data_IF_623756864600
#
_entry.id   IF_623756864600
#
_cell.length_a   1.000
_cell.length_b   1.000
_cell.length_c   1.000
_cell.angle_alpha   90.00
_cell.angle_beta   90.00
_cell.angle_gamma   90.00
#
_symmetry.space_group_name_H-M   'P 1'
#
loop_
_entity.id
_entity.type
_entity.pdbx_description
1 polymer ?
#
# COMPACT_ATOMS: atom_id res chain seq x y z
N UNK A 1 9.63 -43.03 -12.62
CA UNK A 1 9.93 -42.87 -14.09
C UNK A 1 9.71 -41.32 -14.53
N UNK A 2 10.50 -40.14 -13.87
CA UNK A 2 11.00 -39.53 -14.46
C UNK A 2 10.90 -38.56 -15.80
N UNK A 3 9.86 -38.69 -16.64
CA UNK A 3 10.30 -37.83 -18.18
C UNK A 3 10.42 -36.37 -18.13
N UNK A 4 11.78 -36.15 -18.06
CA UNK A 4 11.99 -35.01 -18.53
C UNK A 4 11.88 -34.85 -20.11
N UNK A 5 11.12 -33.67 -20.17
CA UNK A 5 11.49 -33.54 -21.43
C UNK A 5 12.19 -31.99 -21.88
N UNK A 6 13.17 -32.33 -22.53
CA UNK A 6 14.10 -31.08 -22.86
C UNK A 6 13.56 -30.32 -24.00
N UNK A 7 13.14 -28.85 -24.36
CA UNK A 7 13.06 -28.02 -25.16
C UNK A 7 14.42 -27.86 -26.11
N UNK A 8 14.45 -27.46 -27.74
CA UNK A 8 15.76 -27.47 -28.46
C UNK A 8 16.00 -26.12 -28.08
N UNK A 9 17.78 -25.72 -28.59
CA UNK A 9 18.28 -24.75 -28.54
C UNK A 9 18.30 -23.90 -29.48
N UNK A 10 17.29 -22.79 -29.88
CA UNK A 10 17.97 -21.64 -30.22
C UNK A 10 16.91 -20.13 -30.53
N UNK A 11 17.32 -19.76 -29.36
CA UNK A 11 16.62 -18.07 -29.26
C UNK A 11 17.76 -17.35 -28.54
N UNK A 12 18.78 -17.06 -28.51
CA UNK A 12 19.56 -16.01 -28.22
C UNK A 12 18.98 -14.66 -28.61
N UNK A 13 19.08 -14.19 -27.13
CA UNK A 13 18.51 -12.55 -27.24
C UNK A 13 17.65 -11.99 -26.51
N UNK A 14 17.29 -12.29 -25.18
CA UNK A 14 16.37 -12.08 -23.86
C UNK A 14 17.07 -11.81 -23.14
N UNK A 15 17.20 -10.70 -22.38
CA UNK A 15 18.10 -10.17 -21.03
C UNK A 15 17.02 -10.57 -19.82
N UNK A 16 17.77 -11.11 -18.77
CA UNK A 16 17.19 -11.82 -17.63
C UNK A 16 16.51 -10.91 -16.44
N UNK A 17 16.17 -9.48 -17.01
CA UNK A 17 14.74 -8.58 -16.62
C UNK A 17 13.22 -9.36 -16.93
N UNK A 18 13.30 -9.94 -18.48
CA UNK A 18 12.28 -9.92 -18.69
C UNK A 18 11.53 -11.89 -18.04
N UNK A 19 12.45 -12.13 -17.05
CA UNK A 19 11.17 -13.71 -16.66
C UNK A 19 10.66 -13.93 -15.65
N UNK A 20 10.43 -12.73 -14.91
CA UNK A 20 9.74 -12.29 -13.75
C UNK A 20 8.46 -12.60 -13.57
N UNK A 21 7.47 -12.30 -14.84
CA UNK A 21 6.14 -11.48 -15.48
C UNK A 21 5.31 -13.43 -15.66
N UNK A 22 5.73 -14.57 -15.66
CA UNK A 22 4.73 -15.65 -15.87
C UNK A 22 5.04 -16.57 -14.97
N UNK A 23 5.16 -16.41 -13.50
CA UNK A 23 4.40 -17.65 -12.88
C UNK A 23 3.66 -17.43 -11.49
N UNK A 24 2.03 -17.32 -11.59
CA UNK A 24 1.17 -17.35 -10.81
C UNK A 24 -0.30 -17.60 -11.55
N UNK A 25 -1.20 -18.38 -11.59
CA UNK A 25 -2.97 -18.97 -11.74
C UNK A 25 -2.12 -19.91 -12.62
N UNK A 26 -2.74 -21.46 -12.03
CA UNK A 26 -3.98 -22.11 -11.88
C UNK A 26 -3.86 -23.19 -10.92
N UNK A 27 -4.51 -22.89 -9.89
CA UNK A 27 -5.17 -24.25 -9.28
C UNK A 27 -6.62 -23.83 -8.97
N UNK A 28 -7.60 -23.93 -9.64
CA UNK A 28 -8.84 -24.18 -9.37
C UNK A 28 -9.26 -25.64 -8.84
N UNK A 29 -9.92 -25.42 -7.68
CA UNK A 29 -10.50 -26.85 -6.92
C UNK A 29 -12.37 -27.36 -7.61
N UNK A 30 -12.11 -28.14 -8.05
CA UNK A 30 -13.76 -28.56 -9.25
C UNK A 30 -14.39 -29.38 -8.34
N UNK A 31 -15.71 -28.55 -7.96
CA UNK A 31 -16.59 -28.91 -7.30
C UNK A 31 -17.22 -29.65 -8.30
N UNK A 32 -18.07 -31.60 -8.31
CA UNK A 32 -19.15 -31.81 -9.55
C UNK A 32 -20.28 -31.88 -8.65
N UNK A 33 -20.91 -31.45 -9.70
CA UNK A 33 -22.76 -31.02 -9.83
C UNK A 33 -23.17 -32.19 -10.18
N UNK A 34 -24.04 -32.63 -9.86
CA UNK A 34 -24.88 -33.96 -9.80
C UNK A 34 -26.04 -33.94 -11.04
N UNK A 35 -26.35 -34.67 -11.85
CA UNK A 35 -26.91 -34.35 -12.88
C UNK A 35 -28.56 -34.99 -12.10
N UNK A 36 -29.42 -34.50 -12.41
CA UNK A 36 -30.68 -35.34 -12.80
C UNK A 36 -31.52 -34.95 -13.90
N UNK A 37 -31.91 -36.02 -14.71
CA UNK A 37 -32.90 -35.44 -16.01
C UNK A 37 -34.48 -35.92 -15.24
N UNK A 38 -35.47 -35.58 -15.87
CA UNK A 38 -36.56 -35.72 -16.62
C UNK A 38 -37.52 -35.17 -16.36
N UNK A 39 -38.38 -34.11 -17.42
CA UNK A 39 -39.22 -33.67 -17.69
C UNK A 39 -40.04 -32.61 -18.42
N UNK A 40 -40.31 -33.04 -19.41
CA UNK A 40 -41.18 -32.05 -20.42
C UNK A 40 -42.37 -32.78 -20.98
N UNK A 41 -43.77 -32.63 -21.34
CA UNK A 41 -44.12 -31.08 -21.72
C UNK A 41 -45.29 -30.57 -21.46
N UNK A 42 -46.02 -29.44 -21.11
CA UNK A 42 -47.34 -29.15 -21.00
C UNK A 42 -47.25 -27.68 -21.99
N UNK A 43 -47.54 -27.43 -23.02
CA UNK A 43 -48.31 -26.09 -23.45
C UNK A 43 -49.68 -26.01 -23.61
N UNK A 44 -49.93 -24.35 -23.29
CA UNK A 44 -50.95 -23.69 -23.70
C UNK A 44 -50.45 -22.84 -24.04
N UNK A 45 -51.04 -22.26 -25.38
CA UNK A 45 -50.96 -20.60 -25.69
C UNK A 45 -51.40 -19.48 -24.98
N UNK A 46 -50.70 -18.77 -24.18
CA UNK A 46 -51.91 -17.07 -24.22
C UNK A 46 -50.74 -16.66 -24.31
N UNK A 47 -50.88 -15.70 -25.57
CA UNK A 47 -50.50 -14.40 -25.91
C UNK A 47 -50.72 -13.68 -25.16
N UNK A 48 -49.85 -12.52 -23.73
CA UNK A 48 -50.08 -11.49 -23.04
C UNK A 48 -48.89 -10.81 -23.45
N UNK A 49 -49.03 -9.33 -24.03
CA UNK A 49 -47.82 -8.60 -23.83
C UNK A 49 -47.63 -7.99 -22.57
N UNK A 50 -46.36 -7.98 -22.39
CA UNK A 50 -46.23 -7.15 -20.86
C UNK A 50 -44.70 -7.13 -21.13
N UNK A 51 -44.13 -5.85 -21.86
CA UNK A 51 -42.49 -5.82 -21.62
C UNK A 51 -42.49 -5.23 -20.60
N UNK A 52 -41.17 -6.32 -19.78
CA UNK A 52 -41.18 -6.51 -18.42
C UNK A 52 -39.37 -6.13 -18.55
N UNK A 53 -39.61 -4.49 -18.03
CA UNK A 53 -38.18 -3.78 -18.18
C UNK A 53 -37.18 -4.44 -17.14
N UNK A 54 -35.66 -4.26 -17.64
CA UNK A 54 -35.22 -5.37 -17.04
C UNK A 54 -34.69 -4.22 -15.49
N UNK A 55 -35.03 -5.41 -14.28
CA UNK A 55 -34.93 -4.91 -13.27
C UNK A 55 -33.25 -4.79 -12.85
N UNK A 56 -32.71 -3.21 -13.39
CA UNK A 56 -31.24 -2.84 -13.17
C UNK A 56 -31.15 -3.16 -11.46
N UNK A 57 -30.41 -4.22 -10.89
CA UNK A 57 -29.91 -4.29 -9.44
C UNK A 57 -29.13 -2.85 -9.35
N UNK A 58 -29.64 -1.97 -8.91
CA UNK A 58 -28.93 -0.97 -8.03
C UNK A 58 -28.40 -1.75 -7.55
N UNK A 59 -27.15 -1.63 -7.41
CA UNK A 59 -25.74 -2.47 -6.49
C UNK A 59 -26.04 -1.43 -5.82
N UNK A 60 -26.82 -1.97 -3.77
CA UNK A 60 -26.68 -1.30 -2.78
C UNK A 60 -25.07 -0.69 -2.72
N UNK A 61 -25.12 0.12 -2.78
CA UNK A 61 -23.57 1.13 -1.85
C UNK A 61 -23.56 1.06 -0.60
N UNK A 62 -22.81 0.04 -0.59
CA UNK A 62 -22.31 -0.21 0.99
C UNK A 62 -21.98 1.71 1.38
N UNK A 63 -23.12 2.63 1.42
CA UNK A 63 -22.21 3.99 2.05
C UNK A 63 -21.45 3.75 3.37
N UNK A 64 -20.51 3.38 2.78
CA UNK A 64 -19.08 3.20 4.60
C UNK A 64 -18.04 4.01 4.12
N UNK A 65 -17.29 4.95 4.32
CA UNK A 65 -16.24 5.26 4.18
C UNK A 65 -15.17 4.32 4.04
N UNK A 66 -14.45 4.04 3.44
CA UNK A 66 -13.05 2.82 3.36
C UNK A 66 -12.00 3.95 4.32
N UNK A 67 -11.15 2.66 4.33
CA UNK A 67 -9.58 3.45 4.38
C UNK A 67 -8.88 2.92 3.53
N UNK A 68 -7.98 4.05 2.56
CA UNK A 68 -6.85 3.56 1.46
C UNK A 68 -5.71 3.77 3.06
N UNK A 69 -4.90 2.92 2.32
CA UNK A 69 -3.40 2.34 3.32
C UNK A 69 -2.28 3.26 2.29
N UNK A 70 -1.65 4.13 2.87
CA UNK A 70 -0.64 4.77 2.18
C UNK A 70 0.08 4.41 3.15
N UNK A 71 1.81 3.84 2.35
CA UNK A 71 2.78 3.33 3.11
C UNK A 71 3.73 4.34 2.56
N UNK A 72 4.95 5.08 3.08
CA UNK A 72 6.17 5.26 3.27
C UNK A 72 7.21 4.03 3.65
N UNK A 73 8.03 4.19 2.35
CA UNK A 73 8.96 2.76 2.66
C UNK A 73 10.33 3.70 2.37
N UNK A 74 11.12 3.95 3.38
CA UNK A 74 12.45 4.82 2.97
C UNK A 74 13.73 3.70 3.63
N UNK A 75 14.75 4.20 2.13
CA UNK A 75 16.20 3.21 2.39
C UNK A 75 17.01 4.16 3.10
N UNK A 76 17.35 4.52 4.06
CA UNK A 76 17.49 5.16 5.59
C UNK A 76 19.11 5.20 5.04
N UNK A 77 19.98 4.76 4.50
CA UNK A 77 21.31 4.56 4.14
C UNK A 77 21.69 5.69 2.62
N UNK A 78 20.74 5.74 1.73
CA UNK A 78 20.71 6.60 0.86
C UNK A 78 21.04 8.02 1.42
N UNK A 79 19.71 8.15 2.34
CA UNK A 79 19.65 9.82 3.25
C UNK A 79 20.93 10.00 4.34
N UNK A 80 20.87 8.89 4.71
CA UNK A 80 22.18 9.16 5.46
C UNK A 80 23.61 9.38 4.86
N UNK A 81 24.23 9.05 3.87
CA UNK A 81 25.08 8.87 3.19
C UNK A 81 25.17 10.44 2.49
N UNK A 82 23.86 10.83 2.21
CA UNK A 82 23.87 11.92 1.23
C UNK A 82 23.47 13.29 2.09
N UNK A 83 22.76 13.16 3.46
CA UNK A 83 22.46 14.22 3.61
C UNK A 83 23.42 14.20 5.87
N UNK A 84 23.46 13.13 5.84
CA UNK A 84 24.27 12.72 7.21
C UNK A 84 23.31 13.62 7.99
N UNK A 85 23.84 13.15 9.94
CA UNK A 85 22.82 13.46 11.03
C UNK A 85 22.24 14.76 11.34
N UNK A 86 21.37 15.42 12.61
CA UNK A 86 21.40 16.47 12.51
C UNK A 86 20.48 16.93 13.93
N UNK A 87 20.43 17.62 14.43
CA UNK A 87 20.37 17.42 15.73
C UNK A 87 18.64 17.71 16.24
N UNK A 88 17.78 17.32 15.69
CA UNK A 88 16.46 16.51 15.17
C UNK A 88 15.84 17.75 14.66
N UNK A 89 14.26 17.93 15.22
CA UNK A 89 12.87 18.48 14.67
C UNK A 89 13.61 20.05 14.25
N UNK A 90 14.44 20.44 15.31
CA UNK A 90 14.38 21.70 14.54
C UNK A 90 15.62 22.34 13.88
N UNK A 91 16.19 20.94 13.68
CA UNK A 91 17.13 21.08 12.67
C UNK A 91 16.42 20.31 11.35
N UNK A 92 15.79 19.94 10.67
CA UNK A 92 15.09 19.31 10.17
C UNK A 92 15.36 19.48 8.23
N UNK A 93 16.40 18.38 7.84
CA UNK A 93 16.91 18.69 6.67
C UNK A 93 15.80 18.12 5.48
N UNK A 94 15.57 18.66 4.84
CA UNK A 94 15.07 18.68 3.30
C UNK A 94 15.69 17.68 2.64
N UNK A 95 14.96 16.82 1.68
CA UNK A 95 15.17 15.76 0.81
C UNK A 95 15.59 16.79 -0.80
N UNK A 96 16.56 16.89 -1.59
CA UNK A 96 16.32 17.50 -2.51
C UNK A 96 15.75 16.87 -3.79
N UNK A 97 16.08 15.51 -3.64
CA UNK A 97 16.05 14.79 -4.95
C UNK A 97 15.04 13.41 -4.75
N UNK A 98 14.03 13.37 -3.54
CA UNK A 98 13.28 12.32 -3.10
C UNK A 98 13.88 10.88 -3.31
N UNK A 99 15.29 10.64 -3.84
CA UNK A 99 16.11 9.32 -3.52
C UNK A 99 15.70 8.64 -1.97
N UNK A 100 15.67 7.21 -2.09
CA UNK A 100 15.27 6.33 -1.29
C UNK A 100 13.78 6.52 -0.79
N UNK A 101 13.05 7.17 -0.91
CA UNK A 101 11.34 6.97 -0.66
C UNK A 101 10.79 6.59 -1.92
N UNK A 102 10.09 5.73 -1.52
CA UNK A 102 8.57 4.79 -2.15
C UNK A 102 7.55 4.95 -1.11
N UNK A 103 6.75 5.39 -2.29
CA UNK A 103 5.05 5.43 -1.56
C UNK A 103 4.72 4.18 -2.21
N UNK A 104 3.90 3.65 -1.82
CA UNK A 104 2.76 2.52 -1.96
C UNK A 104 1.69 2.86 -1.33
N UNK A 105 0.55 1.90 -2.04
CA UNK A 105 -0.87 1.48 -1.86
C UNK A 105 -1.45 0.48 -2.15
N UNK A 106 -2.62 -0.19 -1.47
CA UNK A 106 -3.04 -1.37 -2.57
C UNK A 106 -3.65 -0.96 -3.77
N UNK A 107 -3.13 -2.79 -4.29
CA UNK A 107 -3.32 -2.05 -5.95
C UNK A 107 -4.66 -1.86 -6.44
N UNK A 108 -5.64 -2.48 -5.63
CA UNK A 108 -6.87 -1.91 -6.24
C UNK A 108 -6.71 -0.43 -6.21
N UNK A 109 -6.34 0.29 -5.42
CA UNK A 109 -6.60 1.68 -5.28
C UNK A 109 -5.19 2.72 -6.40
N UNK A 110 -3.97 1.93 -6.73
CA UNK A 110 -2.64 2.59 -7.41
C UNK A 110 -3.39 2.70 -8.87
N UNK A 111 -3.15 4.08 -8.99
CA UNK A 111 -2.98 4.42 -10.33
C UNK A 111 -1.65 4.75 -11.07
N UNK A 112 -0.66 4.51 -10.44
CA UNK A 112 0.49 5.53 -11.08
C UNK A 112 1.26 6.11 -10.34
N UNK A 113 2.31 6.98 -10.45
CA UNK A 113 3.31 8.27 -9.98
C UNK A 113 2.76 8.95 -10.40
N UNK A 114 2.58 10.51 -9.20
CA UNK A 114 2.10 11.75 -9.79
C UNK A 114 3.47 12.69 -9.95
N UNK A 115 3.85 13.75 -10.96
CA UNK A 115 4.33 14.52 -11.15
C UNK A 115 5.25 14.08 -12.43
N UNK A 116 5.31 13.17 -13.03
CA UNK A 116 5.54 12.87 -14.23
C UNK A 116 6.81 12.63 -13.84
N UNK A 117 7.76 11.62 -15.16
CA UNK A 117 8.93 10.95 -15.05
C UNK A 117 8.66 9.88 -14.15
N UNK A 118 9.51 8.90 -13.81
CA UNK A 118 8.89 7.64 -13.01
C UNK A 118 9.61 8.13 -11.18
N UNK A 119 8.69 8.90 -10.51
CA UNK A 119 9.22 9.28 -9.28
C UNK A 119 8.41 8.65 -7.98
N UNK A 120 9.09 7.34 -7.66
CA UNK A 120 8.72 6.01 -7.05
C UNK A 120 7.63 7.11 -5.45
N UNK A 121 8.36 8.76 -4.94
CA UNK A 121 8.35 9.27 -4.19
C UNK A 121 6.77 9.98 -4.23
N UNK A 122 6.23 10.07 -5.23
CA UNK A 122 4.81 10.56 -6.05
C UNK A 122 3.88 9.43 -5.91
N UNK A 123 2.63 9.65 -5.74
CA UNK A 123 1.37 8.77 -5.97
C UNK A 123 0.55 8.88 -6.76
N UNK A 124 -0.30 8.17 -7.25
CA UNK A 124 -1.99 8.30 -7.59
C UNK A 124 -3.02 7.53 -7.40
N UNK A 125 -3.25 7.48 -6.60
CA UNK A 125 -4.38 6.75 -6.16
C UNK A 125 -6.01 7.30 -6.27
N UNK A 126 -6.89 5.87 -6.88
CA UNK A 126 -8.32 6.26 -6.69
C UNK A 126 -9.06 5.85 -4.91
N UNK A 127 -9.90 6.78 -5.30
CA UNK A 127 -10.26 6.56 -3.57
C UNK A 127 -12.13 7.73 -4.26
N UNK A 128 -13.11 7.58 -3.18
CA UNK A 128 -14.20 8.32 -2.89
C UNK A 128 -14.09 9.44 -2.06
N UNK A 129 -14.88 10.69 -2.38
CA UNK A 129 -15.19 11.22 -1.50
C UNK A 129 -15.44 10.76 0.00
N UNK A 130 -15.44 11.46 1.39
CA UNK A 130 -15.29 10.99 2.08
C UNK A 130 -14.71 9.47 2.40
N UNK A 131 -13.86 8.57 2.09
CA UNK A 131 -12.89 7.88 2.74
C UNK A 131 -11.92 8.61 3.28
N UNK A 132 -11.10 7.87 4.25
CA UNK A 132 -10.04 8.28 4.54
C UNK A 132 -8.86 7.51 3.92
N UNK A 133 -7.49 8.34 4.86
CA UNK A 133 -6.84 7.49 4.40
C UNK A 133 -5.66 7.53 5.60
N UNK A 134 -4.95 6.51 5.49
CA UNK A 134 -4.30 5.69 6.84
C UNK A 134 -2.85 6.13 5.92
N UNK A 135 -1.85 7.13 6.51
CA UNK A 135 -0.89 6.36 6.21
C UNK A 135 0.58 6.52 7.41
N UNK A 136 1.32 5.33 6.81
CA UNK A 136 2.24 4.41 7.48
C UNK A 136 3.93 4.81 6.83
N UNK A 137 4.49 4.64 7.74
CA UNK A 137 6.17 4.85 7.72
C UNK A 137 6.47 3.62 8.03
N UNK A 138 7.75 3.09 7.13
CA UNK A 138 8.16 2.14 7.85
C UNK A 138 9.90 2.16 6.91
N UNK A 139 11.06 1.71 6.81
CA UNK A 139 12.21 1.00 6.45
C UNK A 139 11.98 -0.25 5.35
N UNK A 140 12.87 -0.05 4.89
CA UNK A 140 13.16 -1.63 4.02
C UNK A 140 13.59 -2.86 4.78
N UNK A 141 14.00 -2.48 5.81
CA UNK A 141 14.02 -3.75 7.05
C UNK A 141 12.32 -3.77 7.79
N UNK A 142 11.91 -2.96 8.13
CA UNK A 142 10.56 -2.94 8.65
C UNK A 142 10.77 -2.38 9.76
N UNK A 143 11.48 -1.33 10.13
CA UNK A 143 12.06 -0.94 11.28
C UNK A 143 13.41 -1.77 12.07
N UNK A 144 13.65 -3.03 12.12
CA UNK A 144 14.39 -3.79 12.89
C UNK A 144 15.71 -3.58 12.93
N UNK A 145 16.12 -2.22 11.96
CA UNK A 145 17.64 -2.36 11.71
C UNK A 145 17.49 -0.58 12.16
N UNK A 146 17.98 0.29 11.30
CA UNK A 146 17.21 1.93 11.05
C UNK A 146 15.87 1.68 10.98
N UNK A 147 14.97 2.58 12.06
CA UNK A 147 13.99 2.60 12.04
C UNK A 147 13.70 4.24 11.29
N UNK A 148 11.99 3.90 11.12
CA UNK A 148 11.54 5.71 10.95
C UNK A 148 10.35 5.93 11.14
N UNK A 149 10.11 7.12 11.79
CA UNK A 149 8.76 7.51 12.44
C UNK A 149 8.51 8.89 11.96
N UNK A 150 7.69 9.13 11.06
CA UNK A 150 6.25 10.24 10.58
C UNK A 150 6.10 10.65 11.63
N UNK A 151 6.34 12.20 12.00
CA UNK A 151 5.80 13.16 12.93
C UNK A 151 5.24 14.42 12.48
N UNK A 152 4.96 14.68 11.21
CA UNK A 152 4.24 15.53 10.81
C UNK A 152 3.73 15.44 9.33
N UNK A 153 2.36 15.78 8.99
CA UNK A 153 2.49 16.03 7.19
C UNK A 153 1.78 17.35 7.18
N UNK A 154 2.74 18.10 6.41
CA UNK A 154 1.74 19.41 5.93
C UNK A 154 1.41 19.78 4.72
N UNK A 155 0.91 20.32 4.43
CA UNK A 155 0.32 20.59 2.95
C UNK A 155 1.10 22.00 2.72
N UNK A 156 1.30 21.85 1.49
CA UNK A 156 2.31 23.17 0.93
C UNK A 156 1.81 24.04 0.76
N UNK A 157 0.21 24.19 0.84
CA UNK A 157 -0.42 25.33 0.32
C UNK A 157 -0.78 26.01 1.32
N UNK A 158 -1.45 27.12 1.37
CA UNK A 158 -2.03 27.77 2.12
C UNK A 158 -3.91 27.91 2.29
N UNK A 159 -4.46 27.01 1.12
CA UNK A 159 -5.78 26.73 0.95
C UNK A 159 -5.25 25.30 0.39
N UNK A 160 -5.41 24.22 1.55
CA UNK A 160 -5.08 22.42 1.30
C UNK A 160 -6.86 22.03 0.46
N UNK A 161 -6.55 21.23 -0.55
CA UNK A 161 -8.51 21.34 -0.87
C UNK A 161 -8.73 19.51 -0.93
N UNK A 162 -7.79 19.24 -0.94
CA UNK A 162 -7.91 17.40 -1.55
C UNK A 162 -8.06 16.94 -0.21
N UNK A 163 -7.32 16.87 0.94
CA UNK A 163 -7.49 16.42 2.08
C UNK A 163 -7.79 16.93 3.16
N UNK A 164 -8.34 16.63 4.38
CA UNK A 164 -8.26 17.80 5.36
C UNK A 164 -7.01 17.78 6.32
N UNK A 165 -7.02 18.46 7.29
CA UNK A 165 -5.89 18.22 8.11
C UNK A 165 -5.10 17.03 8.64
N UNK A 166 -4.19 16.66 8.60
CA UNK A 166 -3.63 14.61 9.09
C UNK A 166 -3.21 15.01 10.83
N UNK A 167 -3.85 13.75 11.04
CA UNK A 167 -3.86 13.56 12.53
C UNK A 167 -3.12 12.57 12.91
N UNK A 168 -2.25 12.89 13.71
CA UNK A 168 -1.17 11.36 14.52
C UNK A 168 -2.34 10.01 14.95
N UNK A 169 -2.57 8.80 14.77
CA UNK A 169 -3.59 7.65 15.19
C UNK A 169 -2.89 7.13 15.90
N UNK A 170 -2.98 6.15 17.19
CA UNK A 170 -2.51 5.01 17.35
C UNK A 170 -3.24 3.51 18.18
N UNK A 171 -3.11 2.70 17.11
CA UNK A 171 -3.93 1.62 17.32
C UNK A 171 -2.99 0.54 18.23
N UNK A 172 -3.65 0.05 19.15
CA UNK A 172 -3.25 -1.08 19.80
C UNK A 172 -3.85 -2.44 19.79
N UNK A 173 -3.23 -3.42 18.89
CA UNK A 173 -3.98 -5.03 18.20
C UNK A 173 -3.81 -5.81 19.92
N UNK A 174 -4.22 -5.93 20.59
CA UNK A 174 -3.72 -6.89 21.67
C UNK A 174 -3.15 -8.43 21.48
N UNK A 175 -3.59 -9.01 20.24
CA UNK A 175 -2.82 -10.00 19.65
C UNK A 175 -2.90 -9.92 18.41
N UNK A 176 -1.84 -9.15 17.86
CA UNK A 176 -1.09 -9.25 17.08
C UNK A 176 -0.51 -10.60 16.57
N UNK A 177 0.14 -10.87 15.19
CA UNK A 177 0.58 -11.93 14.69
C UNK A 177 2.15 -12.08 14.75
N UNK A 178 2.83 -12.51 15.73
CA UNK A 178 4.58 -12.52 15.41
C UNK A 178 4.98 -14.08 15.32
N UNK A 179 6.19 -14.18 14.46
CA UNK A 179 6.64 -15.76 14.45
C UNK A 179 7.28 -15.51 16.06
N UNK A 180 7.33 -16.90 16.30
CA UNK A 180 8.42 -17.52 17.13
C UNK A 180 9.34 -18.80 16.86
N UNK A 181 10.73 -18.72 17.77
CA UNK A 181 11.43 -19.30 17.49
C UNK A 181 11.20 -21.08 18.40
N UNK A 182 11.69 -22.22 18.16
CA UNK A 182 12.27 -22.15 17.24
C UNK A 182 11.23 -22.50 15.55
N UNK A 183 10.22 -22.12 15.97
CA UNK A 183 9.54 -22.69 14.61
C UNK A 183 8.21 -21.64 14.22
N UNK A 184 8.29 -20.58 13.20
CA UNK A 184 7.54 -19.43 13.29
C UNK A 184 6.11 -19.81 13.24
N UNK A 185 5.24 -20.53 13.26
CA UNK A 185 4.23 -21.30 12.87
C UNK A 185 3.82 -22.32 13.43
N UNK A 186 2.65 -22.08 14.67
CA UNK A 186 1.87 -21.01 14.17
C UNK A 186 2.49 -19.48 14.78
N UNK A 187 2.18 -19.04 14.38
CA UNK A 187 2.06 -17.42 15.13
C UNK A 187 1.63 -17.74 16.82
N UNK A 188 2.48 -17.01 17.68
CA UNK A 188 2.05 -16.46 18.64
C UNK A 188 1.69 -15.25 18.36
N UNK A 189 0.91 -14.39 19.36
CA UNK A 189 -0.05 -13.15 19.44
C UNK A 189 0.44 -12.65 20.71
N UNK A 190 0.94 -11.62 20.30
CA UNK A 190 1.15 -10.49 21.53
C UNK A 190 0.77 -9.10 20.93
N UNK A 191 1.12 -8.40 22.20
CA UNK A 191 0.00 -6.51 22.11
C UNK A 191 0.97 -6.18 21.42
N UNK A 192 1.10 -5.24 19.99
CA UNK A 192 1.21 -3.99 19.81
C UNK A 192 0.73 -3.31 19.21
N UNK A 193 1.24 -1.81 19.81
CA UNK A 193 0.53 -0.76 19.13
C UNK A 193 1.25 -0.06 17.75
N UNK A 194 0.49 0.46 16.28
CA UNK A 194 0.56 0.91 15.66
C UNK A 194 0.37 2.34 15.35
N UNK A 195 1.50 3.15 14.74
CA UNK A 195 1.08 4.29 14.58
C UNK A 195 0.57 4.90 12.78
N UNK A 196 -0.30 5.89 12.54
CA UNK A 196 -0.58 5.98 10.99
C UNK A 196 -0.46 7.69 11.23
N UNK A 197 -1.06 8.10 10.48
CA UNK A 197 -1.22 9.73 10.11
C UNK A 197 -2.64 9.27 9.32
N UNK A 198 -3.39 9.92 9.54
CA UNK A 198 -4.63 9.53 9.07
C UNK A 198 -5.56 11.11 8.61
N UNK A 199 -5.97 11.27 7.14
CA UNK A 199 -7.00 12.12 7.01
C UNK A 199 -7.81 11.82 6.21
N UNK A 200 -9.60 12.86 5.91
CA UNK A 200 -10.12 12.16 4.94
C UNK A 200 -10.57 13.30 3.89
N UNK A 201 -10.38 12.88 2.89
CA UNK A 201 -10.52 13.26 1.76
C UNK A 201 -11.71 13.93 1.50
N UNK A 202 -11.34 15.26 1.21
CA UNK A 202 -12.41 16.44 0.93
C UNK A 202 -13.17 16.59 -0.48
N UNK A 203 -11.84 16.61 -1.38
CA UNK A 203 -12.17 16.58 -2.70
C UNK A 203 -10.97 15.37 -3.38
N UNK A 204 -11.52 15.65 -4.59
CA UNK A 204 -10.57 15.08 -5.25
C UNK A 204 -9.28 15.97 -5.88
N UNK A 205 -8.71 15.88 -6.82
CA UNK A 205 -7.64 16.62 -7.29
C UNK A 205 -6.29 16.31 -6.60
N UNK A 206 -5.08 16.92 -6.94
CA UNK A 206 -3.25 16.86 -6.42
C UNK A 206 -3.50 18.14 -5.29
N UNK A 207 -2.82 17.45 -4.22
CA UNK A 207 -2.42 18.27 -3.36
C UNK A 207 -0.47 17.33 -2.94
N UNK A 208 0.09 18.97 -2.80
CA UNK A 208 1.63 18.47 -2.18
C UNK A 208 1.57 18.44 -1.24
N UNK A 209 2.77 18.09 -0.51
CA UNK A 209 2.65 17.80 1.41
C UNK A 209 4.54 18.62 1.52
N UNK A 210 4.30 18.36 2.64
CA UNK A 210 5.81 18.41 3.68
C UNK A 210 5.45 17.36 4.32
N UNK A 211 6.23 16.21 4.30
CA UNK A 211 6.45 15.38 5.16
C UNK A 211 7.02 15.27 5.85
N UNK A 212 7.47 15.23 7.01
CA UNK A 212 8.43 15.14 8.15
C UNK A 212 8.42 13.61 8.81
N UNK A 213 9.67 13.47 9.07
CA UNK A 213 10.07 12.02 9.86
C UNK A 213 11.51 12.42 10.34
N UNK A 214 11.50 10.83 11.26
CA UNK A 214 12.72 11.08 11.65
C UNK A 214 13.41 9.65 11.67
N UNK A 215 14.84 9.53 11.36
CA UNK A 215 15.25 8.36 11.23
C UNK A 215 16.18 7.54 13.11
N UNK A 216 16.30 6.61 13.28
CA UNK A 216 16.65 6.04 14.32
C UNK A 216 17.82 5.36 13.70
N UNK A 217 18.98 5.14 14.18
CA UNK A 217 19.80 3.96 14.26
C UNK A 217 19.86 3.54 14.76
N UNK A 218 20.50 2.00 15.10
CA UNK A 218 21.46 1.37 15.75
C UNK A 218 22.57 2.19 16.70
N UNK A 219 21.91 1.66 18.03
CA UNK A 219 23.48 2.70 18.67
C UNK A 219 24.28 1.50 18.84
N UNK A 220 25.66 2.29 18.53
CA UNK A 220 26.61 1.62 17.98
C UNK A 220 27.19 1.23 19.92
N UNK A 221 26.98 1.73 20.97
CA UNK A 221 27.32 1.63 22.33
C UNK A 221 26.16 0.52 22.94
N UNK A 222 25.12 0.27 22.32
CA UNK A 222 24.18 -0.72 22.63
C UNK A 222 23.16 -1.59 21.57
N UNK A 223 23.54 -2.48 20.74
CA UNK A 223 23.03 -2.59 19.67
C UNK A 223 21.53 -3.65 19.95
N UNK A 224 20.71 -3.18 20.84
CA UNK A 224 19.95 -3.74 21.63
C UNK A 224 18.64 -2.38 21.75
N UNK A 225 19.23 -1.48 21.25
CA UNK A 225 18.83 -0.12 21.47
C UNK A 225 18.78 0.90 20.05
N UNK A 226 17.48 1.31 19.36
CA UNK A 226 17.51 2.65 18.41
C UNK A 226 17.41 4.06 19.31
N UNK A 227 18.65 4.77 18.51
CA UNK A 227 19.05 6.28 18.79
C UNK A 227 18.47 7.25 17.88
N UNK A 228 18.14 8.59 17.85
CA UNK A 228 17.79 9.59 17.06
C UNK A 228 19.15 9.87 16.66
N UNK A 229 19.02 9.68 14.78
CA UNK A 229 20.34 10.12 13.83
C UNK A 229 19.73 11.24 13.11
N UNK A 230 18.51 11.62 13.02
CA UNK A 230 18.55 13.09 12.65
C UNK A 230 16.91 12.96 12.03
N UNK A 231 16.51 14.42 11.76
CA UNK A 231 15.17 14.81 11.68
C UNK A 231 15.29 14.88 9.63
N UNK A 232 14.35 14.71 9.22
CA UNK A 232 14.06 14.63 7.48
C UNK A 232 12.84 15.25 7.14
N UNK A 233 12.82 15.97 5.90
CA UNK A 233 11.34 15.56 5.17
C UNK A 233 11.75 15.99 3.71
N UNK A 234 10.52 15.63 3.00
CA UNK A 234 10.43 15.56 1.54
C UNK A 234 9.12 16.13 1.29
N UNK A 235 8.99 16.36 -0.81
CA UNK A 235 7.71 17.27 -0.76
C UNK A 235 6.92 16.37 -1.63
N UNK A 236 6.71 14.95 -1.33
CA UNK A 236 5.49 14.48 -2.31
C UNK A 236 3.97 14.94 -2.99
N UNK A 237 4.15 14.87 -3.60
CA UNK A 237 2.67 15.28 -4.98
C UNK A 237 1.78 13.73 -4.61
N UNK A 238 0.46 14.28 -3.75
CA UNK A 238 -0.03 13.04 -3.56
C UNK A 238 -1.48 13.75 -4.89
N UNK A 239 -2.28 12.68 -5.74
CA UNK A 239 -3.34 12.72 -6.72
C UNK A 239 -4.63 11.66 -5.43
N UNK A 240 -5.65 12.43 -5.74
CA UNK A 240 -6.93 11.29 -5.49
C UNK A 240 -7.66 11.72 -6.61
N UNK A 241 -8.20 10.04 -7.60
CA UNK A 241 -8.80 10.12 -8.77
C UNK A 241 -10.09 9.85 -8.50
#
# INVERSE_FOLDING_TARGET
MLHIWLLPPEMTGISLSDMYHLYIYVFLWRIPKSQNRVGKPFKPHFMSNAAQAPSRSKKSQKSVANTVNLIMVVDTDVIKKTYGPNSGQNSACGLNHHEGINLLCPKANYVGQAGGVSDPANIIFSANLQDYVSFWATTISNNSDDAVIMYNVLPNSNNPNVFNPFQSNEETMSGAAVPSQPNPFPATLTSQTFYSYESKIKSKGTEAFTIYFAIYEVDPNNPENQILYGCYYWDPTIQVK
#
